data_IF_677126868842
#
_entry.id   IF_677126868842
#
_cell.length_a   1.000
_cell.length_b   1.000
_cell.length_c   1.000
_cell.angle_alpha   90.00
_cell.angle_beta   90.00
_cell.angle_gamma   90.00
#
_symmetry.space_group_name_H-M   'P 1'
#
loop_
_entity.id
_entity.type
_entity.pdbx_description
1 polymer ?
#
# COMPACT_ATOMS: atom_id res chain seq x y z
N UNK A 1 -12.94 40.15 24.20
CA UNK A 1 -12.67 39.54 24.43
C UNK A 1 -12.93 38.88 23.62
N UNK A 2 -12.19 38.74 24.17
CA UNK A 2 -12.41 37.59 23.72
C UNK A 2 -12.10 37.26 23.00
N UNK A 3 -11.77 36.75 23.27
CA UNK A 3 -11.73 36.92 22.51
C UNK A 3 -10.82 35.59 22.19
N UNK A 4 -10.90 34.98 21.80
CA UNK A 4 -10.64 34.22 21.87
C UNK A 4 -10.95 33.49 21.30
N UNK A 5 -10.98 33.48 21.39
CA UNK A 5 -11.08 32.68 20.82
C UNK A 5 -10.99 32.08 20.12
N UNK A 6 -10.94 32.14 19.69
CA UNK A 6 -10.65 31.57 18.80
C UNK A 6 -10.23 30.96 18.34
N UNK A 7 -10.10 31.11 18.38
CA UNK A 7 -9.83 30.06 17.86
C UNK A 7 -9.50 29.17 17.81
N UNK A 8 -9.54 28.99 18.33
CA UNK A 8 -9.34 28.04 17.69
C UNK A 8 -9.76 26.73 17.04
N UNK A 9 -10.26 26.98 16.32
CA UNK A 9 -10.41 26.54 15.91
C UNK A 9 -10.31 25.72 15.44
N UNK A 10 -10.15 26.30 15.18
CA UNK A 10 -9.55 25.50 14.34
C UNK A 10 -8.99 24.89 14.56
N UNK A 11 -9.12 24.42 14.50
CA UNK A 11 -8.82 23.51 14.31
C UNK A 11 -9.05 23.15 14.27
N UNK A 12 -9.06 23.22 13.90
CA UNK A 12 -9.77 22.36 13.93
C UNK A 12 -9.88 21.56 12.62
N UNK A 13 -10.14 21.87 12.99
CA UNK A 13 -10.56 21.64 12.01
C UNK A 13 -9.66 20.82 10.93
N UNK A 14 -9.28 20.77 10.86
CA UNK A 14 -8.61 20.45 10.31
C UNK A 14 -8.27 19.55 10.62
N UNK A 15 -8.08 19.78 10.62
CA UNK A 15 -7.84 18.15 11.16
C UNK A 15 -8.37 17.48 10.45
N UNK A 16 -9.35 17.49 10.52
CA UNK A 16 -10.22 16.08 10.35
C UNK A 16 -9.56 16.14 8.81
N UNK A 17 -8.48 16.50 7.99
CA UNK A 17 -8.20 16.55 7.06
C UNK A 17 -7.62 15.18 6.29
N UNK A 18 -6.32 15.13 7.30
CA UNK A 18 -5.72 14.16 6.95
C UNK A 18 -6.01 12.72 6.98
N UNK A 19 -7.01 12.54 7.42
CA UNK A 19 -8.06 11.09 7.98
C UNK A 19 -8.45 10.63 6.78
N UNK A 20 -8.47 11.61 5.85
CA UNK A 20 -9.41 10.75 4.67
C UNK A 20 -8.47 10.66 3.53
N UNK A 21 -7.53 11.27 3.61
CA UNK A 21 -6.18 11.18 2.58
C UNK A 21 -5.48 9.72 2.20
N UNK A 22 -5.87 9.16 2.92
CA UNK A 22 -4.87 7.77 2.96
C UNK A 22 -6.06 6.32 2.94
N UNK A 23 -6.91 6.66 1.93
CA UNK A 23 -7.61 5.14 1.85
C UNK A 23 -7.32 4.22 1.16
N UNK A 24 -6.64 3.18 1.59
CA UNK A 24 -6.31 2.01 0.86
C UNK A 24 -6.97 0.93 0.33
N UNK A 25 -8.33 1.10 1.11
CA UNK A 25 -9.61 0.24 0.69
C UNK A 25 -9.59 -0.10 -0.59
N UNK A 26 -9.79 -1.52 -1.46
CA UNK A 26 -10.06 -1.54 -2.57
C UNK A 26 -9.35 -2.55 -3.26
N UNK A 27 -9.71 -2.24 -4.54
CA UNK A 27 -8.53 -2.80 -5.52
C UNK A 27 -7.31 -1.88 -6.41
N UNK A 28 -6.28 -2.25 -6.71
CA UNK A 28 -5.16 -1.61 -7.15
C UNK A 28 -4.68 -2.66 -8.39
N UNK A 29 -3.95 -1.94 -9.37
CA UNK A 29 -3.31 -2.88 -10.72
C UNK A 29 -1.81 -2.12 -10.59
N UNK A 30 -1.33 -2.91 -10.97
CA UNK A 30 0.11 -2.65 -11.33
C UNK A 30 0.77 -3.29 -12.38
N UNK A 31 1.88 -2.55 -13.63
CA UNK A 31 2.30 -2.85 -14.27
C UNK A 31 3.89 -2.81 -13.69
N UNK A 32 4.60 -3.75 -13.97
CA UNK A 32 6.20 -3.02 -13.93
C UNK A 32 6.92 -3.95 -14.57
N UNK A 33 8.09 -3.73 -14.54
CA UNK A 33 8.99 -4.50 -15.57
C UNK A 33 10.09 -5.31 -14.20
N UNK A 34 10.36 -6.75 -14.18
CA UNK A 34 11.54 -7.19 -13.23
C UNK A 34 12.38 -8.10 -13.95
N UNK A 35 13.50 -8.21 -13.29
CA UNK A 35 14.20 -9.31 -13.65
C UNK A 35 13.70 -10.67 -14.75
N UNK A 36 12.56 -11.22 -14.09
CA UNK A 36 11.97 -12.08 -14.88
C UNK A 36 10.92 -11.99 -15.99
N UNK A 37 10.83 -10.57 -16.35
CA UNK A 37 10.29 -9.86 -17.33
C UNK A 37 9.30 -8.73 -17.26
N UNK A 38 8.06 -8.27 -17.61
CA UNK A 38 7.07 -7.46 -17.04
C UNK A 38 6.14 -8.49 -16.39
N UNK A 39 5.41 -7.58 -15.24
CA UNK A 39 4.61 -8.53 -14.81
C UNK A 39 3.27 -7.55 -14.29
N UNK A 40 2.14 -8.02 -14.04
CA UNK A 40 1.04 -7.63 -14.02
C UNK A 40 0.34 -8.04 -12.88
N UNK A 41 0.61 -6.94 -11.71
CA UNK A 41 -0.17 -6.98 -10.53
C UNK A 41 -1.81 -6.65 -10.54
N UNK A 42 -2.61 -7.69 -9.57
CA UNK A 42 -3.60 -6.74 -8.67
C UNK A 42 -3.57 -7.34 -7.28
N UNK A 43 -3.72 -5.89 -6.30
CA UNK A 43 -3.72 -5.76 -5.26
C UNK A 43 -5.22 -5.76 -4.49
N UNK A 44 -5.74 -6.36 -3.93
CA UNK A 44 -6.74 -5.74 -3.63
C UNK A 44 -6.53 -5.48 -1.75
N UNK A 45 -7.48 -4.55 -1.17
CA UNK A 45 -6.73 -4.39 0.25
C UNK A 45 -7.68 -4.23 0.72
N UNK A 46 -8.30 -5.09 2.14
CA UNK A 46 -9.12 -4.86 3.20
C UNK A 46 -8.56 -3.85 4.17
N UNK A 47 -8.99 -2.87 5.10
CA UNK A 47 -8.07 -2.33 5.99
C UNK A 47 -8.66 -1.89 7.32
N UNK A 48 -8.43 -2.33 8.14
CA UNK A 48 -8.84 -2.24 9.62
C UNK A 48 -8.25 -1.57 10.76
N UNK A 49 -8.31 -0.71 10.64
CA UNK A 49 -7.87 0.19 11.39
C UNK A 49 -6.00 0.98 11.22
N UNK A 50 -5.43 0.12 11.40
CA UNK A 50 -3.69 0.03 11.29
C UNK A 50 -3.52 -1.01 10.84
N UNK A 51 -4.31 -2.17 10.18
CA UNK A 51 -3.77 -3.19 9.76
C UNK A 51 -4.76 -3.46 8.26
N UNK A 52 -3.52 -3.73 7.71
CA UNK A 52 -4.54 -4.49 5.99
C UNK A 52 -4.15 -5.76 5.93
N UNK A 53 -5.16 -6.77 5.50
CA UNK A 53 -5.07 -7.63 5.00
C UNK A 53 -5.56 -7.94 3.47
N UNK A 54 -5.70 -8.36 2.81
CA UNK A 54 -5.94 -8.85 1.07
C UNK A 54 -4.97 -9.98 0.27
N UNK A 55 -4.94 -9.39 -0.95
CA UNK A 55 -4.30 -10.32 -1.58
C UNK A 55 -3.31 -9.65 -2.88
N UNK A 56 -2.36 -10.62 -3.24
CA UNK A 56 -1.27 -10.06 -4.40
C UNK A 56 -1.64 -11.13 -5.16
N UNK A 57 -2.26 -10.65 -7.04
CA UNK A 57 -2.41 -11.83 -7.30
C UNK A 57 -1.60 -11.50 -9.07
N UNK A 58 -1.15 -12.13 -9.24
CA UNK A 58 -0.43 -12.50 -10.82
C UNK A 58 -1.17 -13.62 -11.44
N UNK A 59 -0.51 -13.34 -12.55
CA UNK A 59 -0.65 -14.85 -13.81
C UNK A 59 -0.23 -15.77 -13.61
N UNK A 60 0.38 -16.14 -12.04
CA UNK A 60 0.71 -17.69 -11.51
C UNK A 60 -0.33 -17.89 -10.29
N UNK A 61 -1.16 -16.64 -10.28
CA UNK A 61 -2.08 -16.56 -9.19
C UNK A 61 -2.40 -15.70 -8.05
N UNK A 62 -3.28 -16.09 -6.62
CA UNK A 62 -3.58 -15.20 -6.24
C UNK A 62 -2.73 -15.52 -4.23
N UNK A 63 -1.60 -14.74 -4.00
CA UNK A 63 -1.12 -15.03 -2.54
C UNK A 63 -1.70 -13.81 -1.36
N UNK A 64 -1.98 -14.42 -0.24
CA UNK A 64 -2.79 -13.32 0.87
C UNK A 64 -0.86 -12.76 1.21
N UNK A 65 -1.44 -10.98 1.79
CA UNK A 65 -0.21 -10.73 2.08
C UNK A 65 -0.05 -10.94 3.78
N UNK A 66 0.53 -10.64 4.35
CA UNK A 66 1.05 -10.74 5.52
C UNK A 66 2.09 -9.56 6.17
N UNK A 67 1.84 -9.59 7.41
CA UNK A 67 2.09 -8.08 8.32
C UNK A 67 1.78 -6.53 7.62
N UNK A 68 0.66 -7.05 6.86
CA UNK A 68 -0.10 -5.36 6.82
C UNK A 68 -0.52 -4.68 7.37
N UNK A 69 0.15 -3.08 7.74
CA UNK A 69 0.22 -1.85 8.51
C UNK A 69 -0.08 -0.64 7.63
N UNK A 70 -0.98 -0.20 8.33
CA UNK A 70 -0.89 1.42 7.81
C UNK A 70 -0.30 2.18 8.65
N UNK A 71 0.49 3.38 8.55
CA UNK A 71 0.54 4.57 9.11
C UNK A 71 0.27 5.81 8.53
N UNK A 72 -0.48 6.57 8.65
CA UNK A 72 -0.89 7.92 7.69
C UNK A 72 -0.73 7.23 6.40
N UNK A 73 -0.08 8.12 5.41
CA UNK A 73 -0.33 7.48 4.00
C UNK A 73 0.82 6.28 3.49
N UNK A 74 1.37 5.87 4.38
CA UNK A 74 2.20 4.71 4.21
C UNK A 74 1.72 3.42 4.69
N UNK A 75 1.76 2.43 3.60
CA UNK A 75 1.14 0.90 4.05
C UNK A 75 2.65 0.07 3.33
N UNK A 76 2.88 -0.99 4.27
CA UNK A 76 3.99 -1.82 4.40
C UNK A 76 2.66 -3.35 4.21
N UNK A 77 3.52 -4.63 3.61
CA UNK A 77 3.16 -5.78 3.75
C UNK A 77 3.94 -6.38 3.10
N UNK A 78 4.10 -7.67 3.22
CA UNK A 78 4.92 -8.82 2.87
C UNK A 78 3.90 -9.57 1.88
N UNK A 79 4.44 -9.90 0.92
CA UNK A 79 4.11 -10.91 -0.11
C UNK A 79 4.87 -12.32 -0.05
N UNK A 80 4.55 -13.77 0.15
CA UNK A 80 5.80 -14.80 0.36
C UNK A 80 5.80 -15.93 -1.01
N UNK A 81 6.71 -15.65 -1.33
CA UNK A 81 6.21 -16.35 -2.99
C UNK A 81 7.43 -18.12 -2.33
N UNK A 82 7.03 -19.03 -3.72
CA UNK A 82 7.67 -20.06 -3.25
C UNK A 82 8.30 -20.31 -4.73
N UNK A 83 9.84 -20.45 -4.69
CA UNK A 83 10.29 -20.63 -6.44
C UNK A 83 11.18 -21.24 -6.06
N UNK A 84 10.79 -22.91 -6.94
CA UNK A 84 12.24 -23.64 -6.78
C UNK A 84 12.54 -24.36 -5.29
N UNK A 85 11.51 -24.38 -4.41
CA UNK A 85 11.29 -25.06 -3.01
C UNK A 85 12.03 -24.17 -2.28
N UNK A 86 12.33 -22.49 -2.50
CA UNK A 86 12.91 -21.32 -1.73
C UNK A 86 11.71 -20.79 -1.71
N UNK A 87 11.96 -20.14 -0.37
CA UNK A 87 10.57 -19.31 0.21
C UNK A 87 11.34 -17.85 0.04
N UNK A 88 10.70 -16.99 -0.96
CA UNK A 88 11.01 -16.03 -1.03
C UNK A 88 10.42 -14.65 -0.59
N UNK A 89 10.96 -14.10 0.35
CA UNK A 89 9.79 -12.63 1.49
C UNK A 89 9.96 -11.95 0.60
N UNK A 90 9.21 -10.83 -0.02
CA UNK A 90 9.27 -9.45 -0.82
C UNK A 90 8.20 -8.65 0.27
N UNK A 91 9.10 -7.80 0.59
CA UNK A 91 8.48 -6.56 1.30
C UNK A 91 7.99 -5.09 0.80
N UNK A 92 6.83 -4.86 0.56
CA UNK A 92 6.62 -3.19 0.09
C UNK A 92 6.03 -2.54 0.77
N UNK A 93 6.64 -0.95 0.48
CA UNK A 93 6.13 -0.32 0.92
C UNK A 93 5.80 0.97 -0.02
N UNK A 94 4.61 1.51 0.44
CA UNK A 94 4.37 2.70 -0.76
C UNK A 94 3.61 3.58 0.12
N UNK A 95 3.33 4.36 -0.54
CA UNK A 95 3.18 6.00 -0.32
C UNK A 95 1.94 6.37 -1.20
N UNK A 96 0.98 6.26 -0.68
CA UNK A 96 -0.38 6.77 -1.18
C UNK A 96 -0.58 8.00 -1.43
N UNK A 97 -1.34 8.17 -3.24
CA UNK A 97 -1.63 9.91 -3.57
C UNK A 97 -2.41 9.60 -4.13
N UNK A 98 -3.35 10.31 -3.54
CA UNK A 98 -4.93 9.72 -4.55
C UNK A 98 -5.56 8.87 -5.08
N UNK A 99 -5.31 8.32 -5.93
CA UNK A 99 -5.73 6.98 -7.17
C UNK A 99 -4.16 6.24 -7.44
N UNK A 100 -3.57 6.69 -6.92
CA UNK A 100 -2.09 6.13 -6.77
C UNK A 100 -1.21 5.79 -5.57
N UNK A 101 -0.73 4.20 -5.64
CA UNK A 101 0.27 4.22 -4.55
C UNK A 101 1.57 4.02 -5.24
N UNK A 102 2.77 4.52 -4.85
CA UNK A 102 4.07 4.61 -4.98
C UNK A 102 4.29 3.12 -4.30
N UNK A 103 4.94 1.92 -4.72
CA UNK A 103 5.64 0.99 -3.89
C UNK A 103 7.03 0.67 -4.49
N UNK A 104 7.80 0.91 -3.53
CA UNK A 104 8.93 -0.10 -3.10
C UNK A 104 9.02 -1.31 -2.93
N UNK A 105 9.40 -2.29 -3.99
CA UNK A 105 9.08 -3.64 -3.17
C UNK A 105 10.50 -4.33 -3.23
N UNK A 106 10.86 -5.21 -2.42
CA UNK A 106 12.22 -5.70 -2.27
C UNK A 106 12.21 -7.12 -1.88
N UNK A 107 12.86 -7.69 -3.01
CA UNK A 107 12.67 -8.70 -3.42
C UNK A 107 13.89 -9.69 -2.23
N UNK A 108 13.65 -10.40 -1.02
CA UNK A 108 14.97 -10.78 -0.36
C UNK A 108 15.94 -9.76 -0.16
N UNK A 109 17.23 -10.23 -0.57
CA UNK A 109 18.11 -9.75 -0.68
C UNK A 109 18.85 -9.22 -2.14
N UNK A 110 18.10 -10.02 -3.00
CA UNK A 110 18.59 -9.48 -4.69
C UNK A 110 18.01 -8.90 -5.00
N UNK A 111 17.40 -7.79 -4.94
CA UNK A 111 16.92 -7.01 -6.00
C UNK A 111 15.39 -6.27 -5.23
N UNK A 112 15.33 -4.41 -5.66
CA UNK A 112 14.56 -3.65 -5.17
C UNK A 112 13.80 -3.35 -6.47
N UNK A 113 12.75 -3.31 -6.92
CA UNK A 113 11.96 -2.96 -7.80
C UNK A 113 10.75 -1.85 -7.49
N UNK A 114 10.38 -0.78 -7.89
CA UNK A 114 10.00 0.27 -8.06
C UNK A 114 8.63 0.19 -8.83
N UNK A 115 7.14 0.30 -8.51
CA UNK A 115 6.10 0.11 -9.44
C UNK A 115 5.23 1.71 -8.61
N UNK A 116 4.05 1.69 -9.98
CA UNK A 116 3.38 2.18 -9.34
C UNK A 116 1.64 1.89 -9.56
N UNK A 117 1.00 1.57 -7.95
CA UNK A 117 -0.44 0.88 -8.76
C UNK A 117 -1.21 1.95 -8.79
N UNK A 118 -2.33 1.86 -9.28
CA UNK A 118 -3.88 2.57 -9.75
C UNK A 118 -4.94 2.45 -9.48
N UNK A 119 -6.08 2.89 -8.67
CA UNK A 119 -7.16 1.94 -8.05
C UNK A 119 -8.03 2.14 -9.15
N UNK A 120 -8.13 0.73 -9.24
CA UNK A 120 -9.75 0.52 -10.12
C UNK A 120 -11.22 0.90 -9.97
N UNK A 121 -11.74 1.85 -10.79
CA UNK A 121 -12.59 2.30 -10.18
C UNK A 121 -14.02 1.24 -10.93
#
# INVERSE_FOLDING_TARGET
>A
MIRKIALALLFVAFTAVGAHAADFNGKWTAEFDTQMGPQKYTYEFHVDGATVTGTATNDRGATAITEGKIAGDTITFVEALSFNGMDIKITYTGKIDGDTIKFTRQIGDFATEELTAKRVK
#
